data_IF_028540995782
#
_entry.id   IF_028540995782
#
_cell.length_a   1.000
_cell.length_b   1.000
_cell.length_c   1.000
_cell.angle_alpha   90.00
_cell.angle_beta   90.00
_cell.angle_gamma   90.00
#
_symmetry.space_group_name_H-M   'P 1'
#
loop_
_entity.id
_entity.type
_entity.pdbx_description
1 polymer ?
#
# COMPACT_ATOMS: atom_id res chain seq x y z
N UNK A 1 -48.84 -46.23 26.75
CA UNK A 1 -49.00 -45.05 26.56
C UNK A 1 -48.01 -44.57 27.72
N UNK A 2 -47.15 -43.68 27.61
CA UNK A 2 -46.24 -42.99 28.82
C UNK A 2 -45.09 -43.73 28.87
N UNK A 3 -44.11 -43.82 28.46
CA UNK A 3 -42.88 -44.17 28.71
C UNK A 3 -42.11 -43.11 30.15
N UNK A 4 -41.84 -43.46 31.26
CA UNK A 4 -40.94 -42.74 32.20
C UNK A 4 -39.29 -42.64 31.26
N UNK A 5 -38.84 -41.45 31.00
CA UNK A 5 -37.63 -41.16 30.85
C UNK A 5 -37.46 -39.67 31.97
N UNK A 6 -36.11 -40.39 32.36
CA UNK A 6 -35.76 -39.47 33.75
C UNK A 6 -34.55 -38.45 32.77
N UNK A 7 -34.29 -37.51 33.48
CA UNK A 7 -33.88 -36.01 33.28
C UNK A 7 -32.32 -36.64 33.37
N UNK A 8 -31.75 -36.11 32.38
CA UNK A 8 -30.22 -36.49 31.96
C UNK A 8 -29.62 -34.85 32.84
N UNK A 9 -29.06 -33.88 33.79
CA UNK A 9 -28.62 -33.01 34.15
C UNK A 9 -27.18 -33.48 33.30
N UNK A 10 -26.56 -32.78 32.20
CA UNK A 10 -24.91 -32.79 31.83
C UNK A 10 -24.34 -31.92 32.53
N UNK A 11 -23.77 -32.37 34.35
CA UNK A 11 -22.87 -30.99 34.40
C UNK A 11 -22.09 -31.33 33.91
N UNK A 12 -21.67 -29.52 33.50
CA UNK A 12 -20.41 -28.84 33.12
C UNK A 12 -19.82 -29.00 33.41
N UNK A 13 -18.52 -29.96 33.88
CA UNK A 13 -17.19 -29.93 34.27
C UNK A 13 -16.22 -28.16 34.18
N UNK A 14 -15.66 -27.88 35.50
CA UNK A 14 -15.06 -26.71 35.03
C UNK A 14 -13.74 -26.66 34.54
N UNK A 15 -13.03 -25.99 33.38
CA UNK A 15 -12.33 -25.97 33.06
C UNK A 15 -11.21 -25.65 33.59
N UNK A 16 -10.09 -27.02 33.93
CA UNK A 16 -9.28 -26.57 34.82
C UNK A 16 -8.37 -25.63 33.76
N UNK A 17 -7.87 -24.18 34.88
CA UNK A 17 -7.17 -22.98 35.01
C UNK A 17 -5.74 -23.39 34.05
N UNK A 18 -5.17 -23.31 32.98
CA UNK A 18 -3.83 -23.83 32.82
C UNK A 18 -2.71 -22.03 33.31
N UNK A 19 -2.89 -22.52 34.83
CA UNK A 19 -1.47 -21.81 35.34
C UNK A 19 -0.09 -21.69 34.15
N UNK A 20 0.22 -20.37 33.69
CA UNK A 20 1.15 -20.48 32.78
C UNK A 20 2.51 -20.93 33.49
N UNK A 21 3.48 -21.77 32.52
CA UNK A 21 4.76 -22.66 33.32
C UNK A 21 5.81 -21.66 33.32
N UNK A 22 6.34 -21.71 34.29
CA UNK A 22 7.42 -20.44 34.89
C UNK A 22 8.53 -20.57 33.72
N UNK A 23 8.77 -19.62 32.33
CA UNK A 23 9.88 -19.70 31.63
C UNK A 23 11.47 -19.59 32.60
N UNK A 24 11.52 -21.21 32.42
CA UNK A 24 13.07 -21.38 32.51
C UNK A 24 13.77 -20.61 32.13
N UNK A 25 14.69 -19.76 32.23
CA UNK A 25 15.63 -19.12 31.66
C UNK A 25 17.11 -20.19 31.37
N UNK A 26 17.45 -20.15 30.37
CA UNK A 26 18.67 -20.96 30.16
C UNK A 26 20.01 -20.25 31.04
N UNK A 27 20.54 -21.24 32.07
CA UNK A 27 21.84 -21.06 32.59
C UNK A 27 23.09 -20.69 31.95
N UNK A 28 23.83 -19.76 31.93
CA UNK A 28 24.65 -19.60 30.84
C UNK A 28 26.29 -20.02 31.69
N UNK A 29 26.23 -20.65 32.50
CA UNK A 29 27.14 -21.26 33.19
C UNK A 29 27.61 -22.62 32.99
N UNK A 30 27.29 -23.60 32.42
CA UNK A 30 27.65 -24.72 32.28
C UNK A 30 28.21 -24.92 30.76
N UNK A 31 29.85 -25.34 31.20
CA UNK A 31 30.45 -25.41 29.90
C UNK A 31 30.28 -27.75 29.86
N UNK A 32 29.87 -27.62 28.35
CA UNK A 32 29.94 -29.52 28.42
C UNK A 32 31.72 -29.76 27.65
N UNK A 33 32.40 -30.48 28.53
CA UNK A 33 33.35 -30.77 28.42
C UNK A 33 33.17 -32.47 28.03
N UNK A 34 33.13 -32.05 25.98
CA UNK A 34 33.52 -33.00 25.69
C UNK A 34 33.40 -32.91 23.51
N UNK A 35 34.23 -31.96 22.87
CA UNK A 35 33.84 -32.02 22.02
C UNK A 35 35.22 -32.77 21.14
N UNK A 36 35.00 -33.47 20.57
CA UNK A 36 35.61 -34.39 19.35
C UNK A 36 36.74 -33.33 18.30
N UNK A 37 37.85 -33.64 18.84
CA UNK A 37 39.18 -32.77 18.51
C UNK A 37 38.65 -33.02 16.38
N UNK A 38 38.73 -31.49 15.93
CA UNK A 38 38.44 -31.88 14.54
C UNK A 38 39.82 -32.06 13.83
N UNK A 39 39.64 -33.26 12.86
CA UNK A 39 40.99 -33.50 12.22
C UNK A 39 41.52 -32.27 11.40
N UNK A 40 43.03 -32.21 11.90
CA UNK A 40 43.49 -31.15 11.00
C UNK A 40 43.79 -31.13 9.64
N UNK A 41 43.68 -30.34 8.53
CA UNK A 41 43.47 -30.24 7.18
C UNK A 41 45.25 -30.74 7.07
N UNK A 42 45.34 -31.75 6.12
CA UNK A 42 47.00 -32.24 5.99
C UNK A 42 47.85 -31.19 4.95
N UNK A 43 48.55 -30.26 5.91
CA UNK A 43 49.44 -29.43 4.88
C UNK A 43 49.94 -29.59 3.46
N UNK A 44 49.14 -29.81 2.52
CA UNK A 44 49.91 -30.45 1.01
C UNK A 44 51.01 -29.65 0.55
N UNK A 45 51.45 -28.41 1.22
CA UNK A 45 52.20 -27.25 0.63
C UNK A 45 53.75 -28.20 1.19
N UNK A 46 53.78 -28.95 1.91
CA UNK A 46 55.30 -29.18 2.59
C UNK A 46 56.78 -29.99 1.46
N UNK A 47 55.95 -29.85 0.32
CA UNK A 47 57.69 -30.16 -1.02
C UNK A 47 57.74 -28.70 -1.67
N UNK A 48 58.78 -28.32 -1.13
CA UNK A 48 59.49 -27.35 -2.36
C UNK A 48 60.68 -27.19 -1.78
N UNK A 49 61.07 -28.31 -2.00
CA UNK A 49 62.81 -28.75 -2.57
C UNK A 49 63.44 -28.08 -3.80
N UNK A 50 64.40 -26.96 -3.65
CA UNK A 50 65.07 -26.26 -4.58
C UNK A 50 65.67 -26.93 -5.17
N UNK A 51 65.00 -27.34 -6.53
CA UNK A 51 66.04 -27.55 -7.65
C UNK A 51 66.18 -27.03 -8.90
N UNK A 52 67.05 -26.12 -9.31
CA UNK A 52 68.01 -25.86 -10.48
C UNK A 52 66.56 -25.80 -12.10
N UNK A 53 66.39 -24.36 -12.13
CA UNK A 53 65.88 -24.01 -13.97
C UNK A 53 66.69 -25.51 -15.10
N UNK A 54 65.57 -25.37 -15.79
CA UNK A 54 65.86 -25.55 -17.05
C UNK A 54 64.87 -24.53 -18.05
N UNK A 55 65.81 -22.90 -18.30
CA UNK A 55 64.97 -22.50 -19.38
C UNK A 55 64.38 -22.89 -21.09
N UNK A 56 63.52 -23.52 -20.65
CA UNK A 56 63.21 -23.41 -22.04
C UNK A 56 61.47 -23.72 -22.02
N UNK A 57 60.17 -22.30 -22.05
CA UNK A 57 59.11 -23.14 -22.49
C UNK A 57 58.51 -24.05 -23.68
N UNK A 58 58.31 -25.42 -23.53
CA UNK A 58 57.78 -25.91 -24.57
C UNK A 58 56.54 -24.99 -25.53
N UNK A 59 56.76 -24.82 -26.64
CA UNK A 59 56.31 -23.80 -27.48
C UNK A 59 54.98 -24.52 -27.62
N UNK A 60 53.93 -23.59 -27.35
CA UNK A 60 52.45 -23.96 -27.64
C UNK A 60 52.28 -24.56 -28.76
N UNK A 61 51.67 -25.91 -28.47
CA UNK A 61 50.95 -26.46 -30.18
C UNK A 61 49.40 -25.64 -30.52
N UNK A 62 49.90 -24.87 -31.57
CA UNK A 62 48.64 -24.03 -32.34
C UNK A 62 47.42 -24.64 -32.07
N UNK A 63 46.52 -24.06 -30.97
CA UNK A 63 44.71 -24.47 -31.18
C UNK A 63 44.20 -24.00 -32.10
N UNK A 64 43.34 -25.14 -33.18
CA UNK A 64 42.62 -24.25 -33.93
C UNK A 64 41.89 -22.82 -34.06
N UNK A 65 42.37 -22.00 -34.99
CA UNK A 65 42.27 -21.32 -34.44
C UNK A 65 40.88 -20.50 -34.61
N UNK A 66 40.61 -19.87 -33.54
CA UNK A 66 38.57 -19.24 -33.34
C UNK A 66 38.57 -19.28 -34.91
N UNK A 67 37.12 -19.75 -35.52
CA UNK A 67 36.68 -18.93 -36.93
C UNK A 67 36.16 -17.65 -36.75
N UNK A 68 36.95 -17.00 -36.90
CA UNK A 68 36.49 -15.44 -37.47
C UNK A 68 36.20 -15.11 -36.29
N UNK A 69 35.76 -13.03 -36.09
CA UNK A 69 34.46 -12.88 -35.28
C UNK A 69 32.98 -13.70 -35.64
N UNK A 70 32.78 -13.78 -34.22
CA UNK A 70 31.02 -14.57 -34.45
C UNK A 70 30.31 -13.66 -35.70
N UNK A 71 29.93 -14.57 -36.44
CA UNK A 71 28.82 -13.25 -37.66
C UNK A 71 27.93 -12.61 -36.86
N UNK A 72 27.64 -11.46 -37.14
CA UNK A 72 27.06 -10.87 -36.30
C UNK A 72 25.68 -11.37 -36.38
N UNK A 73 24.94 -11.87 -35.39
CA UNK A 73 23.30 -12.39 -35.87
C UNK A 73 22.81 -11.21 -36.97
N UNK A 74 22.05 -12.09 -37.74
CA UNK A 74 21.03 -11.28 -38.49
C UNK A 74 20.39 -10.32 -37.45
N UNK A 75 20.67 -9.49 -37.50
CA UNK A 75 19.49 -8.39 -37.06
C UNK A 75 18.28 -8.40 -37.53
N UNK A 76 16.94 -8.26 -36.65
CA UNK A 76 15.72 -8.91 -37.20
C UNK A 76 15.44 -7.37 -38.22
N UNK A 77 14.87 -8.00 -39.16
CA UNK A 77 14.84 -6.70 -40.17
C UNK A 77 14.25 -5.34 -38.97
N UNK A 78 15.40 -4.23 -39.13
CA UNK A 78 15.05 -2.70 -38.53
C UNK A 78 14.53 -2.00 -39.71
N UNK A 79 13.42 -2.70 -40.36
CA UNK A 79 12.69 -1.60 -41.08
C UNK A 79 11.39 -0.67 -40.77
N UNK A 80 11.86 -0.28 -40.17
CA UNK A 80 11.53 1.33 -39.11
C UNK A 80 12.47 2.61 -39.24
N UNK A 81 13.27 2.26 -40.41
CA UNK A 81 14.24 3.74 -40.52
C UNK A 81 13.47 5.06 -41.15
N UNK A 82 12.56 4.94 -40.51
CA UNK A 82 12.02 6.24 -41.47
C UNK A 82 12.33 7.50 -40.94
N UNK A 83 12.88 8.23 -41.38
CA UNK A 83 13.44 9.61 -41.55
C UNK A 83 13.24 10.46 -40.50
N UNK A 84 14.53 10.32 -39.10
CA UNK A 84 14.25 11.07 -38.26
C UNK A 84 13.62 12.23 -38.18
N UNK A 85 13.53 13.07 -39.48
CA UNK A 85 13.09 14.24 -39.59
C UNK A 85 10.72 13.92 -39.89
N UNK A 86 11.08 12.74 -40.77
CA UNK A 86 9.73 12.55 -41.01
C UNK A 86 8.89 11.83 -39.48
N UNK A 87 9.36 11.80 -38.58
CA UNK A 87 9.36 11.22 -37.61
C UNK A 87 8.68 12.38 -36.52
N UNK A 88 9.52 13.32 -36.69
CA UNK A 88 9.21 14.47 -35.89
C UNK A 88 7.80 15.30 -36.40
N UNK A 89 7.55 15.04 -37.88
CA UNK A 89 6.38 16.03 -38.43
C UNK A 89 5.56 15.32 -38.05
N UNK A 90 5.51 13.96 -38.43
CA UNK A 90 4.47 13.12 -37.92
C UNK A 90 3.45 13.39 -36.35
N UNK A 91 4.82 13.40 -35.70
CA UNK A 91 4.49 13.65 -34.28
C UNK A 91 3.86 15.18 -33.87
N UNK A 92 4.36 16.13 -34.88
CA UNK A 92 4.26 17.21 -34.61
C UNK A 92 2.67 18.21 -35.38
N UNK A 93 2.75 16.54 -36.31
CA UNK A 93 0.90 16.71 -36.87
C UNK A 93 0.41 16.87 -35.92
N UNK A 94 0.26 15.27 -35.43
CA UNK A 94 -0.38 14.76 -34.32
C UNK A 94 -0.79 15.80 -33.00
N UNK A 95 0.28 16.52 -32.38
CA UNK A 95 0.60 17.34 -31.66
C UNK A 95 -0.78 18.55 -31.89
N UNK A 96 -0.89 18.79 -33.20
CA UNK A 96 -1.42 20.37 -33.35
C UNK A 96 -3.01 19.87 -34.23
N UNK A 97 -3.15 18.46 -34.12
CA UNK A 97 -4.70 18.08 -34.27
C UNK A 97 -5.19 18.21 -32.88
N UNK A 98 -4.24 17.46 -32.04
CA UNK A 98 -4.83 17.78 -30.73
C UNK A 98 -4.91 18.56 -30.46
N UNK A 99 -4.33 20.01 -30.20
CA UNK A 99 -4.31 21.21 -29.92
C UNK A 99 -5.96 21.84 -30.53
N UNK A 100 -6.32 21.70 -31.38
CA UNK A 100 -6.87 21.48 -32.24
C UNK A 100 -8.47 21.11 -32.18
N UNK A 101 -8.24 19.61 -31.26
CA UNK A 101 -9.66 19.17 -30.62
C UNK A 101 -9.73 19.77 -29.06
N UNK A 102 -8.61 19.98 -28.83
CA UNK A 102 -8.75 20.42 -27.29
C UNK A 102 -8.96 21.97 -27.30
N UNK A 103 -9.23 22.29 -28.51
CA UNK A 103 -9.24 24.38 -28.15
C UNK A 103 -10.83 24.07 -28.78
N UNK A 104 -11.11 23.55 -30.05
CA UNK A 104 -12.33 23.62 -30.48
C UNK A 104 -13.48 22.56 -29.22
N UNK A 105 -13.06 21.60 -28.50
CA UNK A 105 -14.02 20.66 -27.53
C UNK A 105 -13.65 21.68 -26.34
N UNK A 106 -12.89 22.55 -25.90
CA UNK A 106 -13.02 23.71 -24.82
C UNK A 106 -13.96 24.64 -25.22
N UNK A 107 -14.17 25.25 -26.40
CA UNK A 107 -15.26 25.91 -26.58
C UNK A 107 -16.20 25.46 -26.97
N UNK A 108 -16.53 24.53 -27.34
CA UNK A 108 -17.86 23.55 -27.87
C UNK A 108 -18.38 23.16 -26.40
N UNK A 109 -17.52 22.66 -25.47
CA UNK A 109 -17.63 22.64 -23.84
C UNK A 109 -18.21 24.05 -23.07
N UNK A 110 -17.63 25.18 -23.44
CA UNK A 110 -17.87 26.51 -22.93
C UNK A 110 -19.68 26.73 -23.84
N UNK A 111 -19.74 26.42 -25.06
CA UNK A 111 -20.87 27.15 -25.48
C UNK A 111 -22.18 25.78 -25.28
N UNK A 112 -21.99 24.84 -24.99
CA UNK A 112 -22.77 23.77 -24.64
C UNK A 112 -23.36 23.49 -23.74
N UNK A 113 -22.58 23.65 -22.82
CA UNK A 113 -22.61 23.41 -20.87
C UNK A 113 -22.49 24.92 -20.23
N UNK A 114 -22.92 25.66 -20.67
CA UNK A 114 -22.45 26.51 -20.01
C UNK A 114 -23.77 27.67 -19.72
N UNK A 115 -24.69 26.99 -19.76
CA UNK A 115 -25.82 27.85 -20.52
C UNK A 115 -27.15 27.14 -19.03
N UNK A 116 -26.65 26.39 -18.30
CA UNK A 116 -27.65 26.17 -16.58
C UNK A 116 -26.27 26.68 -15.89
N UNK A 117 -26.37 28.00 -15.81
CA UNK A 117 -26.20 28.50 -14.44
C UNK A 117 -27.78 28.97 -13.71
N UNK A 118 -27.81 27.78 -12.47
CA UNK A 118 -29.05 27.94 -11.57
C UNK A 118 -29.15 29.68 -11.34
N UNK A 119 -30.12 30.08 -11.39
CA UNK A 119 -30.58 31.34 -10.99
C UNK A 119 -30.91 31.37 -9.15
N UNK A 120 -29.42 30.96 -8.64
CA UNK A 120 -29.53 30.83 -6.89
C UNK A 120 -29.58 31.94 -6.95
N UNK A 121 -30.63 32.35 -5.80
CA UNK A 121 -31.02 33.71 -5.76
C UNK A 121 -29.72 34.11 -4.72
N UNK A 122 -28.99 35.30 -4.99
CA UNK A 122 -28.21 36.00 -4.39
C UNK A 122 -28.86 35.69 -2.73
N UNK A 123 -28.35 35.13 -1.36
CA UNK A 123 -28.72 35.37 -0.13
C UNK A 123 -27.72 36.17 0.28
N UNK A 124 -28.49 37.60 0.22
CA UNK A 124 -27.38 38.90 1.05
C UNK A 124 -27.33 38.34 2.51
N UNK A 125 -26.08 38.26 2.98
CA UNK A 125 -25.77 38.11 3.62
C UNK A 125 -25.31 39.42 4.46
N UNK A 126 -26.09 40.11 4.68
CA UNK A 126 -25.75 41.16 5.53
C UNK A 126 -27.04 41.43 6.46
N UNK A 127 -27.17 40.79 7.63
CA UNK A 127 -27.54 41.03 8.63
C UNK A 127 -27.05 40.23 9.68
N UNK A 128 -25.72 40.70 10.40
CA UNK A 128 -25.71 40.35 11.79
C UNK A 128 -26.88 40.30 12.93
N UNK A 129 -27.66 39.75 12.79
CA UNK A 129 -28.42 39.79 13.94
C UNK A 129 -28.13 38.68 15.01
N UNK A 130 -27.46 39.14 15.81
CA UNK A 130 -27.12 38.58 17.68
C UNK A 130 -28.22 37.46 17.60
N UNK A 131 -27.71 36.40 17.77
CA UNK A 131 -27.78 35.28 18.33
C UNK A 131 -27.79 34.99 19.95
N UNK A 132 -28.38 36.19 19.94
CA UNK A 132 -28.31 35.83 21.70
C UNK A 132 -29.34 34.83 21.89
N UNK A 133 -29.47 33.60 21.64
CA UNK A 133 -30.44 32.89 21.97
C UNK A 133 -29.92 32.27 23.31
N UNK A 134 -30.27 33.11 24.59
CA UNK A 134 -30.00 32.47 25.85
C UNK A 134 -30.37 31.04 26.16
N UNK A 135 -29.93 30.30 26.42
CA UNK A 135 -30.36 29.30 27.29
C UNK A 135 -31.57 29.79 28.44
N UNK A 136 -32.38 30.15 27.74
CA UNK A 136 -33.48 30.55 28.75
C UNK A 136 -33.99 28.66 28.98
N UNK A 137 -33.26 28.31 29.79
CA UNK A 137 -33.86 27.11 31.08
C UNK A 137 -34.77 28.16 31.52
N UNK A 138 -36.17 28.09 31.32
CA UNK A 138 -37.08 28.57 32.29
C UNK A 138 -37.72 27.21 32.96
N UNK A 139 -36.59 26.84 33.79
CA UNK A 139 -37.12 26.46 35.28
C UNK A 139 -38.27 26.68 35.55
N UNK A 140 -39.22 26.47 35.01
CA UNK A 140 -40.67 26.41 35.63
C UNK A 140 -40.53 26.41 37.29
N UNK A 141 -40.35 26.99 38.53
CA UNK A 141 -39.96 26.39 39.90
C UNK A 141 -41.87 25.49 40.03
N UNK A 142 -42.35 25.31 39.69
CA UNK A 142 -43.74 24.91 40.09
C UNK A 142 -44.74 23.53 38.74
N UNK A 143 -43.60 22.96 38.30
CA UNK A 143 -44.16 21.64 38.23
C UNK A 143 -43.24 20.56 38.53
N UNK A 144 -43.68 20.06 39.47
CA UNK A 144 -43.46 18.34 39.77
C UNK A 144 -42.76 17.15 39.43
N UNK A 145 -42.94 17.55 38.02
CA UNK A 145 -42.07 16.53 36.99
C UNK A 145 -41.23 16.40 37.31
N UNK A 146 -40.77 15.38 38.03
CA UNK A 146 -39.39 15.28 37.98
C UNK A 146 -39.35 13.50 36.89
N UNK A 147 -38.31 14.04 35.58
CA UNK A 147 -38.74 13.21 35.26
C UNK A 147 -37.80 11.64 35.33
N UNK A 148 -38.61 10.58 35.20
CA UNK A 148 -38.38 8.85 35.93
C UNK A 148 -37.30 8.45 34.86
N UNK A 149 -36.22 7.94 35.81
CA UNK A 149 -35.55 6.96 34.70
C UNK A 149 -35.53 6.68 33.25
N UNK A 150 -36.94 6.02 33.70
CA UNK A 150 -37.75 5.18 32.94
C UNK A 150 -38.17 6.50 31.70
N UNK A 151 -37.96 6.99 31.95
CA UNK A 151 -38.57 8.33 31.00
C UNK A 151 -37.76 9.10 30.07
N UNK A 152 -36.51 8.60 30.31
CA UNK A 152 -34.96 8.99 30.04
C UNK A 152 -34.65 7.86 29.20
N UNK A 153 -35.12 6.46 29.13
CA UNK A 153 -34.49 5.42 28.36
C UNK A 153 -35.47 5.93 26.92
N UNK A 154 -36.35 6.30 26.74
CA UNK A 154 -37.61 6.26 25.64
C UNK A 154 -37.06 7.21 24.62
N UNK A 155 -36.43 8.17 25.59
CA UNK A 155 -36.08 9.63 24.61
C UNK A 155 -34.88 9.31 24.15
N UNK A 156 -34.08 8.60 24.31
CA UNK A 156 -32.57 8.01 23.94
C UNK A 156 -33.28 6.89 22.93
N UNK A 157 -34.08 6.11 23.06
CA UNK A 157 -34.39 5.10 21.47
C UNK A 157 -34.77 5.82 20.29
N UNK A 158 -35.30 6.89 20.78
CA UNK A 158 -36.27 7.41 19.67
C UNK A 158 -34.79 8.21 18.73
N UNK A 159 -33.93 8.98 19.23
CA UNK A 159 -32.75 9.26 18.98
C UNK A 159 -31.61 8.47 18.31
N UNK A 160 -31.51 7.39 18.29
CA UNK A 160 -30.60 5.87 17.82
C UNK A 160 -31.16 5.64 16.52
N UNK A 161 -32.37 6.13 15.88
CA UNK A 161 -32.90 6.05 14.59
C UNK A 161 -32.14 7.12 13.58
N UNK A 162 -31.79 8.08 14.26
CA UNK A 162 -31.46 9.59 13.25
C UNK A 162 -29.75 9.14 13.79
N UNK A 163 -29.59 8.30 14.19
CA UNK A 163 -27.68 8.21 14.15
C UNK A 163 -27.51 6.77 13.18
N UNK A 164 -27.81 7.45 11.54
CA UNK A 164 -27.21 6.74 10.67
C UNK A 164 -25.97 7.28 10.90
N UNK A 165 -25.06 6.34 10.89
CA UNK A 165 -23.43 6.36 10.26
C UNK A 165 -23.79 7.35 8.75
N UNK A 166 -23.60 8.85 9.41
CA UNK A 166 -23.21 9.12 8.00
C UNK A 166 -21.69 8.32 7.76
N UNK A 167 -22.24 7.29 6.43
CA UNK A 167 -20.93 7.17 5.27
C UNK A 167 -21.03 8.35 4.78
N UNK A 168 -20.16 9.60 5.35
CA UNK A 168 -19.90 10.39 4.40
C UNK A 168 -18.91 10.06 3.52
N UNK A 169 -20.13 9.77 2.13
CA UNK A 169 -19.68 9.32 1.25
C UNK A 169 -17.79 10.58 0.55
N UNK A 170 -17.81 11.65 1.20
CA UNK A 170 -16.92 12.56 0.90
C UNK A 170 -15.79 12.04 0.49
N UNK A 171 -14.91 12.25 -0.78
CA UNK A 171 -14.14 12.03 -1.61
C UNK A 171 -13.15 13.26 -2.08
N UNK A 172 -12.53 14.03 -0.99
CA UNK A 172 -12.12 15.26 -1.68
C UNK A 172 -11.09 15.43 -2.92
N UNK A 173 -10.23 14.83 -2.64
CA UNK A 173 -9.13 14.46 -3.39
C UNK A 173 -9.35 13.18 -4.97
N UNK A 174 -10.64 12.53 -4.84
CA UNK A 174 -10.91 11.54 -5.83
C UNK A 174 -9.98 10.46 -6.01
N UNK A 175 -9.15 10.25 -5.31
CA UNK A 175 -8.40 9.00 -5.21
C UNK A 175 -9.35 7.56 -4.96
N UNK A 176 -10.08 7.66 -4.40
CA UNK A 176 -11.40 6.88 -3.88
C UNK A 176 -11.04 5.88 -3.03
N UNK A 177 -10.19 6.54 -1.56
CA UNK A 177 -10.88 6.72 -0.47
C UNK A 177 -11.75 7.52 -0.12
N UNK A 178 -12.65 7.66 0.61
CA UNK A 178 -13.72 8.72 1.70
C UNK A 178 -12.25 9.57 2.51
N UNK A 179 -13.22 11.03 2.75
CA UNK A 179 -12.24 11.78 3.85
C UNK A 179 -12.19 11.34 5.23
N UNK A 180 -13.44 10.41 5.34
CA UNK A 180 -13.04 9.63 6.87
C UNK A 180 -12.02 8.01 6.86
N UNK A 181 -11.87 7.72 5.92
CA UNK A 181 -11.41 6.64 5.68
C UNK A 181 -9.64 7.21 5.89
N UNK A 182 -10.00 8.51 4.96
CA UNK A 182 -7.65 8.77 4.71
C UNK A 182 -8.13 9.26 6.33
N UNK A 183 -8.84 10.13 7.15
CA UNK A 183 -8.56 10.50 8.81
C UNK A 183 -8.39 9.33 9.08
N UNK A 184 -9.25 8.21 9.21
CA UNK A 184 -8.40 6.88 9.77
C UNK A 184 -7.41 6.29 9.72
N UNK A 185 -6.70 6.26 8.51
CA UNK A 185 -5.28 5.52 8.44
C UNK A 185 -4.34 7.21 8.15
N UNK A 186 -5.02 8.73 8.71
CA UNK A 186 -3.84 9.47 9.04
C UNK A 186 -3.44 10.17 7.61
N UNK A 187 -3.56 9.53 6.50
CA UNK A 187 -3.79 10.49 5.22
C UNK A 187 -4.44 11.54 4.98
N UNK A 188 -4.10 12.65 3.79
CA UNK A 188 -4.52 14.14 3.63
C UNK A 188 -5.98 13.67 3.01
N UNK A 189 -6.96 14.27 3.03
CA UNK A 189 -8.14 13.98 2.65
C UNK A 189 -7.88 15.00 1.19
N UNK A 190 -7.19 15.52 1.08
CA UNK A 190 -7.11 16.52 -0.29
C UNK A 190 -5.70 16.20 -0.94
N UNK A 191 -4.67 15.45 -0.46
CA UNK A 191 -3.71 14.97 -1.12
C UNK A 191 -3.75 13.06 -1.72
N UNK A 192 -3.68 12.97 -2.93
CA UNK A 192 -4.33 11.62 -3.48
C UNK A 192 -3.01 10.95 -3.19
N UNK A 193 -1.54 11.29 -2.84
CA UNK A 193 -0.49 10.47 -2.67
C UNK A 193 -0.05 11.21 -1.19
N UNK A 194 -0.30 10.86 0.02
CA UNK A 194 0.39 11.74 0.76
C UNK A 194 1.75 11.51 1.38
N UNK A 195 2.47 10.49 0.94
CA UNK A 195 3.58 10.48 1.06
C UNK A 195 5.04 10.92 -0.30
N UNK A 196 4.24 11.10 -1.33
CA UNK A 196 4.75 11.38 -2.57
C UNK A 196 5.76 11.07 -3.17
N UNK A 197 5.71 9.49 -2.99
CA UNK A 197 6.13 8.52 -3.52
C UNK A 197 5.78 8.05 -4.87
N UNK A 198 4.94 8.45 -5.38
CA UNK A 198 4.01 8.31 -7.20
C UNK A 198 2.67 7.32 -6.94
N UNK A 199 2.79 6.62 -5.67
CA UNK A 199 1.36 5.81 -5.18
C UNK A 199 0.39 6.01 -5.07
N UNK A 200 -0.78 5.92 -5.36
CA UNK A 200 -2.08 6.97 -4.68
C UNK A 200 -2.55 5.71 -3.11
N UNK A 201 -2.77 6.99 -2.39
CA UNK A 201 -2.93 6.25 -0.74
C UNK A 201 -4.02 4.76 -0.86
N UNK A 202 -5.25 5.17 -1.26
CA UNK A 202 -6.26 3.62 -2.22
C UNK A 202 -5.15 2.43 -2.85
N UNK A 203 -4.32 3.32 -3.56
CA UNK A 203 -3.37 1.58 -4.49
C UNK A 203 -2.99 0.96 -2.75
N UNK A 204 -2.12 1.98 -2.12
CA UNK A 204 -1.20 1.48 -1.17
C UNK A 204 -2.05 0.65 -0.20
N UNK A 205 -3.28 0.84 0.19
CA UNK A 205 -4.39 0.31 1.75
C UNK A 205 -4.83 -0.90 0.38
N UNK A 206 -5.39 -0.32 -0.45
CA UNK A 206 -6.22 -1.67 -1.43
C UNK A 206 -5.71 -3.06 -2.00
N UNK A 207 -4.45 -2.61 -2.97
CA UNK A 207 -3.87 -2.80 -3.52
C UNK A 207 -2.51 -3.87 -3.44
N UNK A 208 -1.79 -2.53 -3.05
CA UNK A 208 0.04 -3.23 -2.52
C UNK A 208 0.05 -3.34 -1.21
N UNK A 209 -0.93 -3.05 -0.29
CA UNK A 209 -0.43 -3.11 1.30
C UNK A 209 0.71 -3.20 1.72
N UNK A 210 1.40 -1.42 1.25
CA UNK A 210 1.97 -0.34 1.92
C UNK A 210 1.51 0.58 2.47
N UNK A 211 2.82 1.18 3.10
CA UNK A 211 2.12 2.40 4.12
C UNK A 211 2.27 3.54 3.54
N UNK A 212 0.59 4.20 3.21
CA UNK A 212 0.65 5.60 2.61
C UNK A 212 1.27 6.76 3.28
N UNK A 213 2.49 6.67 4.37
CA UNK A 213 2.49 7.62 5.35
C UNK A 213 4.46 7.43 5.32
N UNK A 214 4.55 6.39 4.55
CA UNK A 214 6.39 6.16 4.52
C UNK A 214 6.27 5.99 2.67
N UNK A 215 7.54 6.12 2.00
CA UNK A 215 7.29 6.48 1.00
C UNK A 215 8.66 5.24 0.36
N UNK A 216 8.62 4.38 1.33
CA UNK A 216 9.85 3.29 1.39
C UNK A 216 9.21 2.31 2.35
N UNK A 217 8.14 1.22 2.60
CA UNK A 217 7.85 0.70 3.33
C UNK A 217 8.57 -0.40 3.78
N UNK A 218 9.68 -1.28 3.23
CA UNK A 218 10.02 -1.93 3.05
C UNK A 218 11.97 -1.83 3.76
N UNK A 219 11.89 -0.50 3.45
CA UNK A 219 13.55 0.47 4.14
C UNK A 219 13.97 0.01 3.17
N UNK A 220 14.43 -0.65 2.29
CA UNK A 220 15.77 -0.78 1.34
C UNK A 220 16.00 0.05 0.21
N UNK A 221 15.77 1.51 0.70
CA UNK A 221 16.17 2.78 0.21
C UNK A 221 15.53 2.85 -1.80
N UNK A 222 14.24 1.71 -1.92
CA UNK A 222 13.70 2.44 -2.99
C UNK A 222 12.46 2.96 -3.21
N UNK A 223 11.66 3.67 -3.34
CA UNK A 223 10.38 4.36 -3.43
C UNK A 223 9.08 3.37 -4.07
N UNK A 224 8.57 2.70 -2.83
CA UNK A 224 7.29 2.09 -3.55
C UNK A 224 6.60 2.25 -4.83
N UNK A 225 6.68 3.33 -5.19
CA UNK A 225 5.45 3.78 -6.39
C UNK A 225 6.70 3.70 -6.97
N UNK A 226 7.49 4.95 -7.73
CA UNK A 226 7.98 5.21 -8.58
C UNK A 226 9.07 4.62 -8.84
N UNK A 227 9.65 3.52 -8.23
CA UNK A 227 10.82 3.11 -7.96
C UNK A 227 10.37 1.54 -8.17
N UNK A 228 9.89 0.87 -7.38
CA UNK A 228 9.42 -0.87 -7.55
C UNK A 228 8.19 -0.51 -8.38
N UNK A 229 6.96 -0.03 -8.01
CA UNK A 229 5.91 -0.44 -8.32
C UNK A 229 5.44 -0.49 -10.24
N UNK A 230 5.95 0.69 -10.39
CA UNK A 230 6.14 1.01 -11.69
C UNK A 230 7.37 0.25 -12.51
N UNK A 231 8.14 -0.43 -11.82
CA UNK A 231 8.70 -0.83 -12.38
C UNK A 231 8.48 -2.46 -12.41
N UNK A 232 7.74 -2.93 -11.81
CA UNK A 232 7.22 -4.32 -11.34
C UNK A 232 8.17 -5.10 -10.46
N UNK A 233 8.62 -4.06 -9.44
CA UNK A 233 8.71 -4.83 -8.08
C UNK A 233 8.33 -5.29 -7.05
N UNK A 234 8.02 -5.88 -6.51
CA UNK A 234 7.11 -5.79 -4.89
C UNK A 234 7.78 -4.90 -3.73
N UNK A 235 7.10 -4.16 -3.35
CA UNK A 235 7.39 -2.95 -2.47
C UNK A 235 7.55 -3.50 -0.99
N UNK A 236 6.99 -4.72 -1.01
CA UNK A 236 6.87 -5.35 0.94
C UNK A 236 8.23 -6.42 0.47
N UNK A 237 9.33 -5.95 -0.46
CA UNK A 237 10.93 -6.62 -0.65
C UNK A 237 11.03 -7.31 -1.66
N UNK A 238 11.96 -8.34 -1.26
CA UNK A 238 12.40 -8.66 -2.31
C UNK A 238 12.26 -9.22 -3.79
N UNK A 239 11.47 -9.09 -5.06
CA UNK A 239 11.15 -9.95 -5.76
C UNK A 239 10.44 -9.27 -6.74
N UNK A 240 9.53 -9.89 -7.68
CA UNK A 240 9.09 -9.03 -8.82
C UNK A 240 7.32 -8.92 -8.44
N UNK A 241 6.44 -8.10 -8.61
CA UNK A 241 5.01 -8.29 -7.63
C UNK A 241 4.56 -9.68 -8.46
N UNK A 242 4.90 -10.04 -9.57
CA UNK A 242 3.92 -10.49 -10.14
C UNK A 242 5.37 -11.96 -10.61
N UNK A 243 5.48 -12.51 -9.08
CA UNK A 243 6.45 -13.71 -9.20
C UNK A 243 5.62 -14.83 -9.43
N UNK A 244 4.90 -15.50 -10.49
CA UNK A 244 4.16 -16.34 -11.10
C UNK A 244 5.25 -17.60 -10.97
N UNK A 245 5.62 -18.02 -9.66
CA UNK A 245 6.32 -19.43 -9.38
C UNK A 245 5.64 -20.29 -8.33
N UNK A 246 4.62 -20.79 -8.74
CA UNK A 246 3.79 -21.71 -8.13
C UNK A 246 3.29 -21.77 -6.99
N UNK A 247 2.37 -21.80 -6.62
CA UNK A 247 1.55 -21.79 -5.31
C UNK A 247 1.02 -23.11 -5.42
#
# INVERSE_FOLDING_TARGET
MFDDQQQNQVGEQPIPKQEPEPTVMPDLNEAPSNIPVPNEPEDIFKDSEATSVPSTPPEPQAAPEPSGPPEPLKELPDDLDGDEKDKKFFIMGLVIVFIIVFIGGYYAYTKLFKDDVMDVPLVDFTQEDSINDSNDIIIDEESDNVPTSEELEQEISDLEDQITPSEDTTDSDNDGLTDVEELAIGTDPFEVDSDGDGLFDREEVKVYHTNPLNPDTDGDGWLDGTDEVHKGWDPLGPGRLLDINNQ
#
